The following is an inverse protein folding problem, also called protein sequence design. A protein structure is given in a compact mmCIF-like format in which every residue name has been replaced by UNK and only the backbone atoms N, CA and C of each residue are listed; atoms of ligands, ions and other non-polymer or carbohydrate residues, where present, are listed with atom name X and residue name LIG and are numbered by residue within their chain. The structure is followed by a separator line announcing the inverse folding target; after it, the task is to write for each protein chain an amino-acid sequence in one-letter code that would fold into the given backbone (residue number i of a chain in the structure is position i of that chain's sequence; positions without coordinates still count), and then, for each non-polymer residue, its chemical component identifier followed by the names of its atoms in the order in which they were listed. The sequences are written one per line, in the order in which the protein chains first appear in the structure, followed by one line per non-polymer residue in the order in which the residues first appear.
data_IF_820847186943
#
_entry.id   IF_820847186943
#
_cell.length_a   1.000
_cell.length_b   1.000
_cell.length_c   1.000
_cell.angle_alpha   90.00
_cell.angle_beta   90.00
_cell.angle_gamma   90.00
#
_symmetry.space_group_name_H-M   'P 1'
#
loop_
_entity.id
_entity.type
_entity.pdbx_description
1 polymer ?
#
# COMPACT_ATOMS: atom_id res chain seq x y z
N UNK A 1 4.22 23.86 -68.12
CA UNK A 1 3.54 22.30 -67.16
C UNK A 1 4.74 22.02 -66.44
N UNK A 2 4.95 21.88 -65.06
CA UNK A 2 5.49 20.60 -64.17
C UNK A 2 6.12 21.52 -62.75
N UNK A 3 4.81 21.57 -61.46
CA UNK A 3 4.92 21.92 -60.81
C UNK A 3 5.42 21.13 -59.80
N UNK A 4 6.38 21.55 -58.80
CA UNK A 4 7.53 20.57 -57.84
C UNK A 4 6.03 20.09 -56.79
N UNK A 5 6.25 19.24 -56.39
CA UNK A 5 5.96 18.68 -54.83
C UNK A 5 5.97 19.36 -53.71
N UNK A 6 5.39 20.17 -53.01
CA UNK A 6 6.09 20.41 -51.67
C UNK A 6 5.57 19.17 -50.74
N UNK A 7 6.72 18.63 -50.19
CA UNK A 7 6.93 17.36 -48.91
C UNK A 7 6.67 18.25 -47.84
N UNK A 8 5.06 18.23 -47.25
CA UNK A 8 4.88 18.66 -46.02
C UNK A 8 5.14 17.35 -45.01
N UNK A 9 6.17 17.60 -44.35
CA UNK A 9 6.78 17.23 -43.09
C UNK A 9 5.55 17.47 -42.37
N UNK A 10 4.66 16.38 -42.01
CA UNK A 10 4.11 16.11 -41.12
C UNK A 10 4.77 16.15 -39.40
N UNK A 11 4.82 17.31 -39.06
CA UNK A 11 5.04 17.17 -37.70
C UNK A 11 4.45 15.92 -37.20
N UNK A 12 4.98 15.03 -36.38
CA UNK A 12 4.49 14.21 -35.26
C UNK A 12 4.48 14.44 -34.01
N UNK A 13 3.36 15.51 -33.42
CA UNK A 13 3.44 15.93 -32.20
C UNK A 13 3.36 14.24 -31.47
N UNK A 14 4.85 14.15 -31.09
CA UNK A 14 4.84 13.23 -29.98
C UNK A 14 3.99 13.92 -28.83
N UNK A 15 2.59 13.42 -28.68
CA UNK A 15 1.93 13.73 -27.45
C UNK A 15 3.11 12.77 -26.63
N UNK A 16 3.76 13.83 -25.67
CA UNK A 16 4.65 13.03 -24.30
C UNK A 16 3.34 13.23 -23.50
N UNK A 17 2.89 11.74 -23.39
CA UNK A 17 2.22 11.19 -22.30
C UNK A 17 2.35 11.66 -21.25
N UNK A 18 1.69 12.45 -20.84
CA UNK A 18 1.94 12.70 -19.39
C UNK A 18 1.80 11.99 -18.56
N UNK A 19 3.31 11.25 -18.31
CA UNK A 19 3.72 10.41 -17.25
C UNK A 19 2.75 10.62 -16.29
N UNK A 20 1.54 10.10 -16.06
CA UNK A 20 0.96 10.44 -14.41
C UNK A 20 1.89 9.81 -13.57
N UNK A 21 2.70 10.51 -12.88
CA UNK A 21 3.26 9.64 -11.89
C UNK A 21 2.13 9.02 -10.70
N UNK A 22 2.10 7.59 -10.97
CA UNK A 22 1.71 6.70 -10.71
C UNK A 22 2.00 6.26 -9.09
N UNK A 23 1.96 7.45 -8.36
CA UNK A 23 1.77 7.21 -7.55
C UNK A 23 3.32 7.95 -6.35
N UNK A 24 3.51 9.10 -6.97
CA UNK A 24 5.14 9.62 -6.43
C UNK A 24 4.32 9.96 -4.58
N UNK A 25 5.70 10.15 -3.91
CA UNK A 25 6.17 10.63 -2.49
C UNK A 25 5.92 12.21 -3.20
N UNK A 26 5.45 13.00 -1.75
CA UNK A 26 5.31 14.54 -1.92
C UNK A 26 6.60 15.25 -0.95
N UNK A 27 7.33 15.87 -1.01
CA UNK A 27 8.50 16.15 -0.52
C UNK A 27 7.85 17.01 0.48
N UNK A 28 8.38 17.16 1.72
CA UNK A 28 8.03 18.23 2.65
C UNK A 28 8.73 18.13 4.21
N UNK A 29 9.49 18.91 3.96
CA UNK A 29 10.71 18.48 5.26
C UNK A 29 10.41 18.57 6.54
N UNK A 30 9.28 19.17 7.18
CA UNK A 30 8.42 19.16 8.07
C UNK A 30 7.79 17.56 8.67
N UNK A 31 8.25 16.73 8.34
CA UNK A 31 7.19 15.00 8.51
C UNK A 31 8.19 14.32 8.35
N UNK A 32 7.79 13.38 8.88
CA UNK A 32 8.71 12.19 9.01
C UNK A 32 9.78 11.98 7.47
N UNK A 33 10.84 11.18 7.59
CA UNK A 33 11.61 11.23 6.73
C UNK A 33 11.36 12.28 5.62
N UNK A 34 11.14 13.52 5.48
CA UNK A 34 11.08 14.47 4.62
C UNK A 34 10.39 14.48 3.49
N UNK A 35 9.35 13.64 3.88
CA UNK A 35 8.03 13.53 2.52
C UNK A 35 6.97 12.62 2.93
N UNK A 36 5.45 13.30 2.44
CA UNK A 36 4.78 12.36 2.32
C UNK A 36 4.67 11.13 1.42
N UNK A 37 4.77 9.55 2.04
CA UNK A 37 4.42 8.75 1.27
C UNK A 37 3.07 8.67 0.67
N UNK A 38 3.16 8.15 -0.46
CA UNK A 38 1.80 8.12 -1.09
C UNK A 38 0.90 6.79 -0.96
N UNK A 39 0.98 6.36 0.29
CA UNK A 39 -0.30 5.41 0.95
C UNK A 39 0.88 4.93 2.30
N UNK A 40 -0.08 5.15 3.48
CA UNK A 40 0.48 4.02 4.61
C UNK A 40 1.04 3.23 4.17
N UNK A 41 2.16 2.72 5.25
CA UNK A 41 3.15 1.41 4.74
C UNK A 41 2.30 -0.16 5.05
N UNK A 42 1.31 0.23 5.85
CA UNK A 42 0.23 -1.40 5.69
C UNK A 42 -0.69 -1.25 4.39
N UNK A 43 -0.81 -0.59 3.56
CA UNK A 43 -1.41 -0.29 2.35
C UNK A 43 -0.40 -0.61 0.82
N UNK A 44 -0.50 -0.77 0.02
CA UNK A 44 0.13 -0.72 -1.36
C UNK A 44 -1.25 -0.05 -2.60
N UNK A 45 -0.51 0.29 -3.97
CA UNK A 45 -1.14 0.40 -4.47
C UNK A 45 -0.71 -0.88 -6.16
N UNK A 46 -1.79 -0.18 -6.79
CA UNK A 46 -1.29 -1.05 -8.21
C UNK A 46 -0.43 -0.31 -9.34
N UNK A 47 -0.07 -0.27 -10.12
CA UNK A 47 -0.12 0.76 -11.14
C UNK A 47 -0.89 1.78 -11.74
N UNK A 48 -2.13 1.68 -11.51
CA UNK A 48 -3.14 2.99 -11.45
C UNK A 48 -3.30 3.59 -10.34
N UNK A 49 -2.60 3.76 -9.07
CA UNK A 49 -2.99 4.15 -8.16
C UNK A 49 -4.13 4.19 -7.19
N UNK A 50 -4.68 2.65 -7.42
CA UNK A 50 -5.76 2.24 -6.87
C UNK A 50 -5.52 1.56 -5.02
N UNK A 51 -5.36 1.61 -4.12
CA UNK A 51 -5.03 1.06 -2.35
C UNK A 51 -5.20 -0.23 -3.21
N UNK A 52 -4.44 -1.08 -1.93
CA UNK A 52 -4.34 -2.48 -1.93
C UNK A 52 -4.38 -2.87 -0.04
N UNK A 53 -4.56 -3.73 0.09
CA UNK A 53 -3.83 -4.43 1.48
C UNK A 53 -2.07 -4.68 0.85
N UNK A 54 -1.26 -4.38 1.90
CA UNK A 54 -0.13 -4.65 1.48
C UNK A 54 -0.22 -6.78 1.73
N UNK A 55 0.58 -6.95 0.76
CA UNK A 55 0.15 -8.29 0.59
C UNK A 55 0.93 -9.36 1.87
N UNK A 56 1.98 -9.01 2.99
CA UNK A 56 2.26 -9.27 3.58
C UNK A 56 1.36 -9.59 5.06
N UNK A 57 0.25 -8.54 4.85
CA UNK A 57 -1.02 -8.22 5.65
C UNK A 57 -2.41 -8.69 5.30
N UNK A 58 -3.04 -9.01 5.99
CA UNK A 58 -4.16 -9.20 6.72
C UNK A 58 -4.90 -8.39 7.32
N UNK A 59 -6.04 -8.23 6.65
CA UNK A 59 -7.39 -7.38 8.20
C UNK A 59 -8.92 -7.90 7.70
N UNK A 60 -8.92 -7.73 8.50
CA UNK A 60 -11.02 -7.93 9.70
C UNK A 60 -11.14 -6.43 9.33
N UNK A 61 -12.53 -6.38 9.05
CA UNK A 61 -13.12 -5.00 9.56
C UNK A 61 -14.77 -5.64 9.77
N UNK A 62 -14.54 -4.71 11.31
CA UNK A 62 -15.86 -5.11 12.53
C UNK A 62 -16.55 -3.77 12.12
N UNK A 63 -18.01 -3.86 11.43
CA UNK A 63 -18.87 -2.89 10.48
C UNK A 63 -19.53 -1.88 11.97
N UNK A 64 -19.67 -2.88 13.24
CA UNK A 64 -20.65 -2.21 13.87
C UNK A 64 -20.07 -1.35 15.12
N UNK A 65 -18.68 -1.42 15.18
CA UNK A 65 -17.68 -0.67 16.08
C UNK A 65 -16.69 -0.06 15.11
N UNK A 66 -16.87 0.24 13.79
CA UNK A 66 -16.09 1.22 12.49
C UNK A 66 -14.97 0.89 12.91
N UNK A 67 -14.05 -0.56 13.01
CA UNK A 67 -12.61 -0.13 13.19
C UNK A 67 -12.04 -1.66 11.94
N UNK A 68 -10.91 -1.55 11.87
CA UNK A 68 -10.29 -2.22 11.61
C UNK A 68 -8.88 -3.04 12.23
N UNK A 69 -8.82 -4.14 11.66
CA UNK A 69 -7.57 -5.11 12.22
C UNK A 69 -7.28 -5.38 11.39
N UNK A 70 -5.95 -5.13 11.19
CA UNK A 70 -4.77 -5.25 10.46
C UNK A 70 -3.41 -6.15 10.94
N UNK A 71 -3.19 -7.77 10.93
CA UNK A 71 -2.36 -8.06 10.52
C UNK A 71 -0.89 -8.60 9.77
N UNK A 72 0.16 -8.68 10.45
CA UNK A 72 1.27 -8.98 9.18
C UNK A 72 1.74 -7.75 8.74
N UNK A 73 1.44 -6.91 9.67
CA UNK A 73 2.05 -5.20 9.91
C UNK A 73 3.87 -5.42 10.11
N UNK A 74 4.32 -5.30 9.24
CA UNK A 74 5.89 -5.25 9.54
C UNK A 74 6.42 -4.04 10.49
N UNK A 75 7.64 -4.85 11.20
CA UNK A 75 8.00 -4.16 12.18
C UNK A 75 7.94 -2.37 11.81
N UNK A 76 8.99 -2.78 10.68
CA UNK A 76 9.02 -1.02 10.22
C UNK A 76 7.93 -0.26 10.08
N UNK A 77 7.06 -0.92 9.48
CA UNK A 77 5.51 -0.28 9.63
C UNK A 77 4.91 0.09 10.59
N UNK A 78 5.13 -0.70 11.44
CA UNK A 78 5.03 -0.06 13.47
C UNK A 78 5.60 0.78 13.56
N UNK A 79 6.80 1.15 13.70
CA UNK A 79 7.65 2.23 14.05
C UNK A 79 7.23 3.41 13.18
N UNK A 80 7.09 3.63 11.70
CA UNK A 80 6.37 4.77 11.40
C UNK A 80 5.19 4.88 11.63
N UNK A 81 3.91 4.63 12.18
CA UNK A 81 2.78 4.32 12.88
C UNK A 81 3.54 5.56 14.43
N UNK A 82 3.74 4.30 15.08
CA UNK A 82 4.54 5.17 16.21
C UNK A 82 4.72 6.44 16.11
N UNK A 83 6.34 6.75 15.13
CA UNK A 83 6.86 7.64 15.11
C UNK A 83 5.13 8.83 14.89
N UNK A 84 4.25 8.93 13.61
CA UNK A 84 3.53 9.54 13.54
C UNK A 84 2.67 9.92 14.74
N UNK A 85 2.17 9.22 15.59
CA UNK A 85 1.86 9.34 16.72
C UNK A 85 2.50 9.63 17.47
N UNK A 86 3.46 9.80 17.95
CA UNK A 86 4.64 10.78 18.54
C UNK A 86 4.57 12.36 18.19
N UNK A 87 4.80 12.36 16.88
CA UNK A 87 4.34 13.90 16.18
C UNK A 87 3.32 14.06 16.67
N UNK A 88 2.03 13.84 16.36
CA UNK A 88 0.86 14.16 17.17
C UNK A 88 0.60 14.98 18.58
N UNK A 89 1.42 13.98 19.48
CA UNK A 89 1.45 13.85 20.79
C UNK A 89 2.36 14.96 21.19
N UNK A 90 2.99 15.65 20.49
CA UNK A 90 4.50 16.50 20.63
C UNK A 90 3.64 17.87 19.54
N UNK A 91 2.39 17.58 19.31
CA UNK A 91 2.30 19.36 17.99
C UNK A 91 3.02 19.52 16.72
N UNK A 92 3.82 18.00 16.46
CA UNK A 92 4.89 17.93 15.35
C UNK A 92 3.83 17.57 14.07
N UNK A 93 4.24 18.44 12.73
CA UNK A 93 3.29 18.07 11.83
C UNK A 93 3.96 15.90 11.38
N UNK A 94 2.84 15.69 11.69
CA UNK A 94 2.86 14.21 10.85
C UNK A 94 1.92 14.07 9.11
N UNK A 95 1.71 12.51 9.02
CA UNK A 95 1.15 12.35 7.91
C UNK A 95 -0.41 13.14 8.23
N UNK A 96 -0.78 13.00 9.00
CA UNK A 96 -2.77 13.52 9.16
C UNK A 96 -3.37 11.92 8.83
N UNK A 97 -2.38 10.73 8.99
CA UNK A 97 -3.05 9.13 9.12
C UNK A 97 -4.45 9.16 9.66
N UNK A 98 -4.24 9.79 11.08
CA UNK A 98 -5.79 9.46 12.18
C UNK A 98 -6.77 10.40 11.04
N UNK A 99 -7.00 11.57 10.58
CA UNK A 99 -8.24 12.42 10.05
C UNK A 99 -8.39 10.98 9.22
N UNK A 100 -7.09 10.77 8.37
CA UNK A 100 -7.87 9.56 6.60
C UNK A 100 -8.54 8.41 7.38
N UNK A 101 -8.06 7.84 8.35
CA UNK A 101 -7.86 6.31 8.71
C UNK A 101 -8.61 6.35 9.63
N UNK A 102 -8.40 6.66 10.90
CA UNK A 102 -8.95 6.72 11.96
C UNK A 102 -7.92 6.53 13.09
N UNK A 103 -8.31 6.30 14.71
CA UNK A 103 -7.30 5.97 15.74
C UNK A 103 -6.07 4.93 15.15
N UNK A 104 -5.00 5.37 15.53
CA UNK A 104 -4.20 4.15 15.07
C UNK A 104 -3.59 3.42 16.38
N UNK A 105 -3.38 2.06 16.71
CA UNK A 105 -2.93 1.43 17.79
C UNK A 105 -2.16 0.46 17.27
N UNK A 106 -0.70 0.62 17.60
CA UNK A 106 0.02 -0.15 17.16
C UNK A 106 0.20 -1.59 17.86
N UNK A 107 0.06 -2.90 18.00
CA UNK A 107 0.25 -3.79 18.66
C UNK A 107 1.34 -4.72 18.61
N UNK A 108 2.49 -5.27 19.77
CA UNK A 108 3.29 -6.05 19.14
C UNK A 108 3.12 -7.56 18.95
N UNK A 109 3.50 -7.77 17.92
CA UNK A 109 2.77 -9.59 17.03
C UNK A 109 3.61 -10.50 18.13
N UNK A 110 2.41 -11.67 18.75
CA UNK A 110 3.22 -12.74 19.64
C UNK A 110 4.50 -13.60 18.09
N UNK A 111 4.62 -13.20 17.14
CA UNK A 111 5.30 -14.06 16.29
C UNK A 111 6.15 -13.14 15.75
N UNK A 112 7.72 -13.38 15.71
CA UNK A 112 8.57 -12.86 14.96
C UNK A 112 8.20 -11.83 13.98
N UNK A 113 8.87 -10.93 13.67
CA UNK A 113 9.04 -9.96 12.38
C UNK A 113 8.03 -9.26 11.99
N UNK A 114 6.64 -9.63 12.49
CA UNK A 114 5.46 -8.75 11.77
C UNK A 114 4.66 -8.58 13.43
N UNK A 115 3.98 -7.82 13.02
CA UNK A 115 2.76 -6.99 14.22
C UNK A 115 1.21 -7.01 13.57
N UNK A 116 0.36 -5.93 14.83
CA UNK A 116 -0.82 -6.12 14.76
C UNK A 116 -0.95 -4.36 14.37
N UNK A 117 -1.69 -3.85 13.81
CA UNK A 117 -2.70 -2.52 13.93
C UNK A 117 -3.98 -2.56 13.56
N UNK A 118 -4.26 -2.02 14.65
CA UNK A 118 -5.78 -1.43 14.91
C UNK A 118 -6.26 -0.16 14.69
N UNK A 119 -7.14 0.06 13.73
CA UNK A 119 -7.76 1.13 13.72
C UNK A 119 -9.30 1.39 13.83
N UNK A 120 -9.49 2.23 15.02
CA UNK A 120 -10.41 2.33 15.68
C UNK A 120 -11.32 3.56 15.17
N UNK A 121 -12.60 3.95 15.55
CA UNK A 121 -13.14 5.18 15.19
C UNK A 121 -12.68 5.89 14.25
N UNK A 122 -13.37 4.56 13.31
CA UNK A 122 -13.70 4.94 11.69
C UNK A 122 -14.54 5.58 11.41
N UNK A 123 -14.26 6.96 10.86
CA UNK A 123 -15.51 7.82 9.81
C UNK A 123 -16.10 6.67 9.38
N UNK A 124 -17.35 6.74 8.76
CA UNK A 124 -18.12 5.87 7.53
C UNK A 124 -17.14 6.20 5.82
N UNK A 125 -17.05 7.30 5.55
CA UNK A 125 -16.40 7.71 4.48
C UNK A 125 -14.33 6.79 4.85
N UNK A 126 -14.11 6.60 5.85
CA UNK A 126 -13.00 5.96 5.76
C UNK A 126 -13.49 4.46 6.11
N UNK A 127 -13.88 3.89 6.60
CA UNK A 127 -15.20 2.47 6.72
C UNK A 127 -15.36 2.02 5.37
N UNK A 128 -15.98 2.97 4.40
CA UNK A 128 -16.49 2.61 3.12
C UNK A 128 -14.99 2.26 2.29
N UNK A 129 -13.83 3.41 2.75
CA UNK A 129 -12.58 3.08 1.81
C UNK A 129 -12.21 1.56 2.01
N UNK A 130 -12.04 1.58 3.04
CA UNK A 130 -11.05 -0.32 3.84
C UNK A 130 -12.18 -1.28 2.92
N UNK A 131 -13.73 -1.31 3.19
CA UNK A 131 -14.76 -2.24 2.82
C UNK A 131 -14.18 -2.57 1.13
N UNK A 132 -13.72 -1.35 0.80
CA UNK A 132 -13.19 -1.57 -1.54
C UNK A 132 -11.53 -1.66 -1.28
N UNK A 133 -10.91 -1.63 -0.44
CA UNK A 133 -9.54 -2.88 -0.66
C UNK A 133 -9.72 -3.86 -1.14
N UNK A 134 -8.96 -3.85 -2.00
CA UNK A 134 -8.96 -5.10 -2.98
C UNK A 134 -7.30 -5.92 -2.16
N UNK A 135 -8.46 -6.99 -1.88
CA UNK A 135 -7.20 -8.30 -1.67
C UNK A 135 -6.95 -8.49 -2.98
N UNK A 136 -4.98 -9.08 -3.06
CA UNK A 136 -4.96 -9.75 -4.08
C UNK A 136 -5.07 -11.47 -3.80
N UNK A 137 -5.81 -12.00 -4.34
CA UNK A 137 -5.62 -13.54 -4.26
C UNK A 137 -4.33 -14.44 -4.22
N UNK A 138 -3.55 -15.10 -3.17
CA UNK A 138 -2.62 -15.50 -3.21
C UNK A 138 -2.85 -16.29 -4.99
N UNK A 139 -1.91 -15.57 -5.16
CA UNK A 139 -1.62 -17.23 -6.63
C UNK A 139 -0.91 -17.68 -5.90
N UNK A 140 -1.34 -19.34 -6.04
CA UNK A 140 -0.38 -20.34 -5.55
C UNK A 140 0.81 -20.46 -6.17
N UNK A 141 1.84 -20.21 -4.66
CA UNK A 141 3.07 -20.44 -5.11
C UNK A 141 3.02 -22.05 -5.50
N UNK A 142 3.32 -22.17 -6.75
CA UNK A 142 4.25 -23.33 -7.18
C UNK A 142 5.72 -23.04 -6.97
N UNK A 143 5.35 -24.18 -5.67
CA UNK A 143 7.05 -24.40 -4.92
C UNK A 143 7.01 -25.87 -5.73
N UNK A 144 7.86 -26.12 -6.75
CA UNK A 144 8.52 -27.14 -7.45
C UNK A 144 8.82 -28.11 -6.14
N UNK A 145 7.76 -28.99 -6.03
CA UNK A 145 7.80 -30.10 -5.54
C UNK A 145 8.80 -31.49 -6.24
N UNK A 146 10.00 -31.50 -6.36
CA UNK A 146 10.20 -32.89 -6.82
C UNK A 146 9.79 -33.92 -6.75
N UNK A 147 9.15 -34.50 -7.48
CA UNK A 147 8.56 -35.97 -6.84
C UNK A 147 9.28 -36.85 -6.35
N UNK A 148 8.80 -37.36 -5.27
CA UNK A 148 8.83 -38.26 -4.25
C UNK A 148 9.46 -39.43 -5.28
N UNK A 149 10.86 -39.85 -4.83
CA UNK A 149 11.46 -40.86 -5.55
C UNK A 149 10.98 -42.37 -4.86
N UNK A 150 9.83 -43.28 -5.52
CA UNK A 150 9.70 -44.16 -4.83
C UNK A 150 10.66 -45.22 -4.47
N UNK A 151 10.93 -45.41 -3.01
CA UNK A 151 11.80 -46.16 -2.45
C UNK A 151 11.45 -47.66 -2.85
N UNK A 152 12.05 -48.84 -3.17
CA UNK A 152 11.90 -50.00 -3.67
C UNK A 152 11.91 -50.30 -1.82
N UNK A 153 10.97 -51.23 -1.68
CA UNK A 153 10.55 -51.94 -0.64
C UNK A 153 11.00 -53.49 -1.02
N UNK A 154 12.15 -53.57 -0.93
CA UNK A 154 12.65 -55.02 -1.00
C UNK A 154 12.42 -56.55 -0.37
N UNK A 155 12.15 -57.62 -1.45
CA UNK A 155 11.84 -58.98 -1.40
C UNK A 155 13.13 -59.27 -1.87
#
# INVERSE_FOLDING_TARGET
MHILPIFALAATVTASGLIQKRCSPRSDPDVAHGYYPPAPCWQTFDPACRPFLDPSSQMTLNAQFKTAVVWGVSNYCLAEVEEELARERDGRKNYGWREIHGALTPLPSLAPGAGILVIANMTDAAFTRYTKLIYQKDEPRTTGLPRPSAVPVGR
#
